data_IF_492749722146
#
_entry.id   IF_492749722146
#
_cell.length_a   1.000
_cell.length_b   1.000
_cell.length_c   1.000
_cell.angle_alpha   90.00
_cell.angle_beta   90.00
_cell.angle_gamma   90.00
#
_symmetry.space_group_name_H-M   'P 1'
#
loop_
_entity.id
_entity.type
_entity.pdbx_description
1 polymer ?
#
# COMPACT_ATOMS: atom_id res chain seq x y z
N UNK A 1 -25.64 -2.91 66.62
CA UNK A 1 -24.73 -3.13 65.01
C UNK A 1 -26.38 -2.59 64.00
N UNK A 2 -26.17 -2.63 63.25
CA UNK A 2 -26.88 -1.83 61.94
C UNK A 2 -26.60 -1.17 60.97
N UNK A 3 -25.62 -1.51 60.20
CA UNK A 3 -24.88 -1.12 59.04
C UNK A 3 -26.01 -0.90 57.90
N UNK A 4 -26.02 0.82 57.52
CA UNK A 4 -25.96 1.20 56.30
C UNK A 4 -26.92 0.26 55.10
N UNK A 5 -28.01 1.16 54.41
CA UNK A 5 -28.54 0.74 53.29
C UNK A 5 -28.08 2.07 52.05
N UNK A 6 -27.08 1.54 51.50
CA UNK A 6 -26.14 2.93 50.92
C UNK A 6 -25.72 2.22 49.44
N UNK A 7 -25.82 0.85 49.45
CA UNK A 7 -25.13 -0.17 48.64
C UNK A 7 -25.93 -0.94 47.33
N UNK A 8 -27.27 -0.34 47.14
CA UNK A 8 -27.69 -0.98 45.73
C UNK A 8 -28.56 -0.24 44.57
N UNK A 9 -27.56 1.22 44.16
CA UNK A 9 -28.16 1.23 43.25
C UNK A 9 -27.00 1.46 42.02
N UNK A 10 -25.77 0.74 42.64
CA UNK A 10 -24.70 0.51 41.40
C UNK A 10 -24.60 -1.06 40.60
N UNK A 11 -25.70 -1.79 40.48
CA UNK A 11 -25.19 -3.31 39.90
C UNK A 11 -26.58 -2.96 38.44
N UNK A 12 -27.32 -2.34 37.98
CA UNK A 12 -27.72 -2.09 36.53
C UNK A 12 -27.21 -1.48 35.65
N UNK A 13 -25.92 -1.53 35.50
CA UNK A 13 -25.37 -0.75 34.02
C UNK A 13 -24.38 -1.89 33.93
N UNK A 14 -24.04 -3.35 33.85
CA UNK A 14 -23.48 -4.46 33.57
C UNK A 14 -23.97 -5.41 32.70
N UNK A 15 -25.28 -5.38 32.14
CA UNK A 15 -25.51 -6.59 31.44
C UNK A 15 -25.69 -6.15 29.87
N UNK A 16 -25.50 -5.46 29.04
CA UNK A 16 -25.13 -4.73 27.62
C UNK A 16 -24.19 -4.76 26.80
N UNK A 17 -23.57 -5.86 26.82
CA UNK A 17 -21.73 -6.27 26.57
C UNK A 17 -22.05 -7.94 26.08
N UNK A 18 -22.97 -7.95 25.70
CA UNK A 18 -23.23 -9.46 25.03
C UNK A 18 -22.87 -9.11 23.57
N UNK A 19 -21.53 -9.15 22.98
CA UNK A 19 -20.84 -9.38 21.79
C UNK A 19 -21.39 -9.25 20.49
N UNK A 20 -21.53 -8.16 20.19
CA UNK A 20 -21.14 -7.79 18.70
C UNK A 20 -20.00 -8.67 18.01
N UNK A 21 -20.03 -9.63 17.35
CA UNK A 21 -18.82 -9.91 16.70
C UNK A 21 -17.93 -9.05 15.77
N UNK A 22 -16.77 -7.92 16.34
CA UNK A 22 -16.27 -6.85 15.96
C UNK A 22 -16.17 -7.46 14.42
N UNK A 23 -17.02 -6.58 13.92
CA UNK A 23 -16.56 -6.55 12.13
C UNK A 23 -14.82 -5.89 11.98
N UNK A 24 -14.12 -6.54 11.13
CA UNK A 24 -12.84 -5.87 10.82
C UNK A 24 -12.95 -4.50 11.38
N UNK A 25 -11.62 -4.16 12.33
CA UNK A 25 -12.08 -2.55 12.89
C UNK A 25 -11.21 -2.17 11.39
N UNK A 26 -12.07 -1.42 10.09
CA UNK A 26 -11.44 -0.45 9.37
C UNK A 26 -10.73 0.39 10.16
N UNK A 27 -9.71 1.11 9.99
CA UNK A 27 -9.43 2.16 11.15
C UNK A 27 -9.68 3.34 9.65
N UNK A 28 -10.43 4.63 9.72
CA UNK A 28 -10.87 5.46 8.90
C UNK A 28 -9.41 5.72 8.24
N UNK A 29 -9.50 5.87 6.83
CA UNK A 29 -8.76 6.40 6.16
C UNK A 29 -8.49 7.86 6.48
N UNK A 30 -7.53 8.58 6.24
CA UNK A 30 -7.29 10.28 6.45
C UNK A 30 -8.12 11.27 5.86
N UNK A 31 -8.85 12.21 6.85
CA UNK A 31 -9.33 13.04 6.76
C UNK A 31 -8.94 14.21 5.89
N UNK A 32 -9.64 15.23 6.20
CA UNK A 32 -9.25 16.86 5.51
C UNK A 32 -7.90 17.46 6.00
N UNK A 33 -7.85 16.83 7.46
CA UNK A 33 -6.45 16.64 8.09
C UNK A 33 -5.26 16.67 7.38
N UNK A 34 -5.47 15.95 6.18
CA UNK A 34 -4.21 15.58 5.34
C UNK A 34 -3.55 13.78 5.97
N UNK A 35 -2.24 13.63 5.45
CA UNK A 35 -1.84 12.48 5.59
C UNK A 35 -2.10 11.74 3.63
N UNK A 36 -1.70 9.91 4.50
CA UNK A 36 -1.75 9.08 3.57
C UNK A 36 -2.60 8.21 3.73
N UNK A 37 -3.96 8.15 3.25
CA UNK A 37 -4.73 6.93 3.22
C UNK A 37 -4.07 5.59 2.34
N UNK A 38 -4.29 4.15 3.57
CA UNK A 38 -3.37 2.95 3.34
C UNK A 38 -5.03 2.10 3.20
N UNK A 39 -4.89 1.51 2.21
CA UNK A 39 -5.89 0.22 1.93
C UNK A 39 -5.09 -1.08 1.56
N UNK A 40 -5.06 -2.31 2.19
CA UNK A 40 -5.00 -3.58 1.91
C UNK A 40 -6.00 -4.65 2.03
N UNK A 41 -6.45 -4.80 0.35
CA UNK A 41 -7.08 -5.86 -0.09
C UNK A 41 -6.64 -6.76 -0.08
N UNK A 42 -7.02 -8.05 0.78
CA UNK A 42 -6.10 -9.08 0.83
C UNK A 42 -7.34 -10.18 0.22
N UNK A 43 -8.25 -9.68 -0.52
CA UNK A 43 -8.85 -10.72 -1.22
C UNK A 43 -9.52 -12.38 -0.96
N UNK A 44 -9.12 -13.50 -1.71
CA UNK A 44 -9.29 -14.75 -1.43
C UNK A 44 -8.09 -15.01 -0.59
N UNK A 45 -6.69 -14.28 -0.11
CA UNK A 45 -6.27 -14.96 1.06
C UNK A 45 -6.64 -14.60 2.40
N UNK A 46 -7.65 -13.99 2.69
CA UNK A 46 -8.58 -13.81 3.92
C UNK A 46 -7.84 -12.44 4.50
N UNK A 47 -8.30 -12.04 4.94
CA UNK A 47 -8.52 -11.01 5.93
C UNK A 47 -8.76 -9.65 5.69
N UNK A 48 -10.00 -9.87 4.61
CA UNK A 48 -10.55 -8.93 3.88
C UNK A 48 -9.80 -7.43 3.67
N UNK A 49 -10.65 -6.23 3.04
CA UNK A 49 -10.27 -5.02 2.52
C UNK A 49 -9.61 -4.81 3.70
N UNK A 50 -8.74 -3.93 4.27
CA UNK A 50 -7.86 -3.28 5.60
C UNK A 50 -8.07 -1.55 5.19
N UNK A 51 -8.41 -0.84 6.24
CA UNK A 51 -7.79 0.53 5.58
C UNK A 51 -7.28 1.18 7.00
N UNK A 52 -6.45 2.04 6.75
CA UNK A 52 -5.55 2.97 7.43
C UNK A 52 -5.53 4.13 7.26
N UNK A 53 -5.21 5.17 8.55
CA UNK A 53 -5.07 6.43 8.01
C UNK A 53 -3.28 6.96 8.34
N UNK A 54 -2.44 6.87 7.47
CA UNK A 54 -1.30 7.74 8.06
C UNK A 54 -1.12 9.48 8.23
N UNK A 55 -0.73 9.80 9.10
CA UNK A 55 -1.19 11.14 9.28
C UNK A 55 -0.18 12.14 8.77
N UNK A 56 0.98 11.01 8.85
CA UNK A 56 2.39 11.88 8.82
C UNK A 56 3.28 11.00 7.70
N UNK A 57 2.28 10.67 6.69
CA UNK A 57 2.29 9.66 5.36
C UNK A 57 2.80 10.19 4.29
N UNK A 58 2.89 11.80 4.17
CA UNK A 58 2.98 12.53 2.76
C UNK A 58 4.45 12.93 2.68
N UNK A 59 4.36 12.35 1.12
CA UNK A 59 5.65 12.72 0.84
C UNK A 59 6.71 11.68 0.77
N UNK A 60 6.61 10.41 1.75
CA UNK A 60 7.44 9.04 2.14
C UNK A 60 6.77 8.27 1.31
N UNK A 61 7.82 7.33 1.11
CA UNK A 61 7.63 6.08 -0.01
C UNK A 61 6.24 5.13 0.42
N UNK A 62 5.80 4.48 -0.40
CA UNK A 62 4.39 3.78 -0.05
C UNK A 62 4.96 2.73 0.87
N UNK A 63 5.85 2.21 1.08
CA UNK A 63 6.64 1.19 2.00
C UNK A 63 6.49 1.61 3.29
N UNK A 64 6.68 2.99 3.59
CA UNK A 64 7.28 3.38 4.76
C UNK A 64 5.60 3.65 5.63
N UNK A 65 5.03 4.25 4.10
CA UNK A 65 3.47 4.78 4.65
C UNK A 65 2.83 3.30 5.67
N UNK A 66 2.90 2.37 4.72
CA UNK A 66 1.94 1.01 4.79
C UNK A 66 2.75 0.24 5.62
N UNK A 67 3.77 0.12 6.15
CA UNK A 67 4.55 -0.22 7.72
C UNK A 67 4.20 0.78 8.61
N UNK A 68 4.29 2.05 8.42
CA UNK A 68 3.34 2.93 9.71
C UNK A 68 2.73 2.44 10.21
N UNK A 69 1.48 2.10 9.76
CA UNK A 69 -0.07 1.62 9.69
C UNK A 69 -0.07 -0.16 10.27
N UNK A 70 0.86 -1.10 10.57
CA UNK A 70 1.44 -1.94 10.70
C UNK A 70 1.22 -3.25 9.92
N UNK A 71 1.11 -2.74 8.48
CA UNK A 71 1.09 -3.62 7.36
C UNK A 71 2.51 -4.03 6.94
N UNK A 72 3.33 -5.25 7.87
CA UNK A 72 4.60 -5.58 7.54
C UNK A 72 4.66 -5.86 5.79
N UNK A 73 5.96 -5.37 5.05
CA UNK A 73 5.71 -5.81 3.81
C UNK A 73 7.36 -6.38 3.72
N UNK A 74 7.45 -7.88 2.77
CA UNK A 74 7.87 -8.85 2.70
C UNK A 74 8.49 -8.94 1.42
N UNK A 75 9.41 -8.64 1.08
CA UNK A 75 10.25 -8.85 -0.30
C UNK A 75 10.29 -9.78 -0.65
N UNK A 76 10.82 -10.25 -2.17
CA UNK A 76 11.15 -11.06 -2.83
C UNK A 76 12.65 -10.81 -3.33
N UNK A 77 13.49 -12.12 -2.48
CA UNK A 77 15.01 -11.92 -2.37
C UNK A 77 15.49 -12.34 -3.19
N UNK A 78 15.14 -12.69 -4.72
CA UNK A 78 16.10 -12.67 -6.00
C UNK A 78 15.46 -11.12 -6.55
N UNK A 79 14.51 -10.64 -6.12
CA UNK A 79 13.70 -9.50 -6.46
C UNK A 79 13.37 -8.45 -5.69
N UNK A 80 14.47 -7.27 -4.78
CA UNK A 80 13.75 -7.26 -3.74
C UNK A 80 12.85 -5.84 -4.25
N UNK A 81 12.65 -5.17 -5.68
CA UNK A 81 11.47 -4.30 -5.57
C UNK A 81 9.79 -4.79 -5.64
N UNK A 82 9.82 -6.12 -5.66
CA UNK A 82 8.58 -6.67 -5.45
C UNK A 82 8.76 -7.25 -4.32
N UNK A 83 7.28 -6.47 -3.73
CA UNK A 83 6.50 -7.23 -2.75
C UNK A 83 5.67 -8.54 -2.51
N UNK A 84 5.90 -9.77 -1.96
CA UNK A 84 5.98 -11.02 -1.82
C UNK A 84 4.57 -11.41 -0.99
N UNK A 85 5.07 -10.79 0.27
CA UNK A 85 3.96 -11.22 1.79
C UNK A 85 3.85 -9.35 2.11
N UNK A 86 2.33 -9.48 2.23
CA UNK A 86 1.72 -8.53 3.28
C UNK A 86 1.69 -8.83 4.44
N UNK A 87 1.56 -8.95 5.97
CA UNK A 87 1.00 -8.84 6.71
C UNK A 87 1.60 -10.31 6.75
N UNK A 88 2.72 -10.72 6.83
CA UNK A 88 2.62 -12.54 6.49
C UNK A 88 2.14 -13.32 5.53
N UNK A 89 1.01 -12.71 4.73
CA UNK A 89 0.26 -13.70 4.00
C UNK A 89 0.72 -13.32 2.15
N UNK A 90 0.83 -13.98 1.17
CA UNK A 90 0.60 -15.69 1.56
C UNK A 90 1.78 -16.25 2.46
N UNK A 91 0.87 -16.79 3.49
CA UNK A 91 2.15 -17.53 4.39
C UNK A 91 2.68 -18.88 3.62
N UNK A 92 2.28 -19.37 2.72
CA UNK A 92 3.06 -20.57 1.59
C UNK A 92 4.00 -20.16 0.94
N UNK A 93 4.41 -18.66 0.69
CA UNK A 93 5.22 -18.00 -0.41
C UNK A 93 6.88 -18.23 0.34
N UNK A 94 7.16 -18.98 -0.21
CA UNK A 94 8.66 -18.60 0.76
C UNK A 94 9.64 -17.29 0.27
N UNK A 95 9.24 -16.33 -0.80
CA UNK A 95 9.58 -15.14 -1.39
C UNK A 95 11.14 -15.02 -1.79
N UNK A 96 10.80 -16.06 -2.35
CA UNK A 96 12.59 -16.44 -2.95
C UNK A 96 12.59 -16.31 -4.71
N UNK A 97 10.93 -16.52 -5.14
CA UNK A 97 11.62 -15.85 -6.52
C UNK A 97 10.34 -14.68 -6.80
N UNK A 98 10.26 -13.88 -8.08
CA UNK A 98 9.03 -13.47 -8.34
C UNK A 98 7.29 -13.72 -8.49
N UNK A 99 7.06 -13.31 -7.80
CA UNK A 99 5.19 -13.87 -7.47
C UNK A 99 4.75 -14.31 -9.57
N UNK A 100 4.48 -15.08 -9.57
CA UNK A 100 3.53 -15.15 -10.82
C UNK A 100 2.19 -14.14 -11.16
N UNK A 101 1.82 -14.04 -12.40
CA UNK A 101 1.08 -12.85 -13.10
C UNK A 101 -0.41 -12.80 -12.35
N UNK A 102 -0.42 -14.13 -11.76
CA UNK A 102 -1.95 -14.54 -11.89
C UNK A 102 -2.22 -14.78 -9.81
N UNK A 103 -0.84 -14.72 -9.44
CA UNK A 103 -1.24 -14.56 -7.65
C UNK A 103 0.11 -13.64 -7.01
N UNK A 104 -0.39 -12.08 -7.31
CA UNK A 104 0.86 -11.23 -6.45
C UNK A 104 0.01 -10.14 -5.83
N UNK A 105 1.33 -9.19 -5.28
CA UNK A 105 0.57 -7.92 -4.56
C UNK A 105 0.65 -6.79 -5.90
N UNK A 106 -0.47 -6.32 -6.33
CA UNK A 106 -0.48 -5.20 -7.27
C UNK A 106 -0.28 -4.20 -6.38
N UNK A 107 0.19 -3.03 -6.88
CA UNK A 107 0.35 -1.28 -5.75
C UNK A 107 -0.17 -0.23 -7.12
N UNK A 108 -0.95 0.26 -6.29
CA UNK A 108 -2.17 1.33 -6.70
C UNK A 108 -1.84 2.38 -6.05
N UNK A 109 -1.69 3.36 -6.48
CA UNK A 109 -2.08 4.66 -6.09
C UNK A 109 -2.87 5.88 -6.25
N UNK A 110 -3.21 7.23 -5.51
CA UNK A 110 -4.03 7.98 -6.06
C UNK A 110 -3.20 9.59 -5.33
N UNK A 111 -3.50 10.41 -5.94
CA UNK A 111 -3.04 12.06 -5.55
C UNK A 111 -4.14 12.39 -4.68
N UNK A 112 -5.64 11.87 -4.42
CA UNK A 112 -6.30 11.88 -3.69
C UNK A 112 -6.92 13.52 -4.48
N UNK A 113 -6.80 13.36 -6.00
CA UNK A 113 -7.69 14.54 -6.60
C UNK A 113 -9.10 14.32 -7.25
N UNK A 114 -8.88 13.18 -7.64
CA UNK A 114 -10.03 12.58 -8.38
C UNK A 114 -11.07 11.40 -8.16
N UNK A 115 -10.50 10.82 -7.23
CA UNK A 115 -11.09 9.41 -6.52
C UNK A 115 -11.01 8.45 -7.57
N UNK A 116 -9.68 7.88 -8.09
CA UNK A 116 -9.34 7.03 -8.63
C UNK A 116 -7.86 6.39 -8.45
N UNK A 117 -7.60 5.23 -8.57
CA UNK A 117 -6.90 4.43 -8.69
C UNK A 117 -5.87 3.86 -9.71
N UNK A 118 -4.37 4.31 -9.75
CA UNK A 118 -3.86 4.34 -10.75
C UNK A 118 -2.30 3.29 -10.38
N UNK A 119 -2.51 2.24 -11.48
CA UNK A 119 -1.33 1.17 -11.25
C UNK A 119 -0.18 1.70 -11.19
N UNK A 120 0.89 1.78 -9.95
CA UNK A 120 2.00 1.67 -10.03
C UNK A 120 3.09 1.06 -11.06
N UNK A 121 3.81 1.89 -11.69
CA UNK A 121 4.89 1.55 -12.34
C UNK A 121 6.10 1.41 -11.83
N UNK A 122 6.20 2.07 -10.41
CA UNK A 122 6.84 1.77 -9.27
C UNK A 122 6.52 0.69 -8.58
N UNK A 123 7.83 0.23 -7.94
CA UNK A 123 8.04 -0.75 -6.35
C UNK A 123 7.22 0.03 -5.22
N UNK A 124 7.38 -0.44 -4.41
CA UNK A 124 6.88 -0.10 -2.72
C UNK A 124 7.74 1.28 -2.31
N UNK A 125 8.87 1.13 -2.64
CA UNK A 125 10.33 1.50 -2.40
C UNK A 125 10.52 2.96 -2.66
N UNK A 126 10.44 2.74 -3.94
CA UNK A 126 10.34 3.95 -4.76
C UNK A 126 9.11 4.67 -5.04
N UNK A 127 7.75 4.53 -4.81
CA UNK A 127 6.72 5.01 -5.27
C UNK A 127 6.47 6.14 -3.66
N UNK A 128 6.99 7.30 -4.39
CA UNK A 128 6.54 8.53 -3.33
C UNK A 128 5.59 8.76 -3.07
N UNK A 129 4.07 8.65 -2.46
CA UNK A 129 2.78 9.29 -2.10
C UNK A 129 2.77 11.18 -1.76
N UNK A 130 2.24 11.31 -2.29
CA UNK A 130 1.93 12.87 -1.59
C UNK A 130 1.06 13.15 -0.63
N UNK A 131 1.01 14.17 0.01
CA UNK A 131 0.16 14.71 1.31
C UNK A 131 -1.41 14.68 0.67
N UNK A 132 -2.01 14.34 1.45
CA UNK A 132 -3.78 13.76 0.81
C UNK A 132 -3.93 12.83 -0.12
N UNK A 133 -3.01 12.12 -0.79
CA UNK A 133 -2.77 11.35 -1.52
C UNK A 133 -3.63 9.74 -0.79
N UNK A 134 -3.10 8.69 -1.44
CA UNK A 134 -3.89 7.26 -1.02
C UNK A 134 -2.27 6.04 -1.79
N UNK A 135 -2.58 5.01 -1.26
CA UNK A 135 -1.84 4.16 -1.51
C UNK A 135 -2.84 2.89 -1.31
N UNK A 136 -2.44 1.50 -1.79
CA UNK A 136 -3.10 0.48 -2.14
C UNK A 136 -2.10 -1.04 -2.26
N UNK A 137 -2.22 -1.90 -1.92
CA UNK A 137 -1.89 -3.52 -1.99
C UNK A 137 -3.42 -3.80 -2.04
N UNK A 138 -3.32 -4.81 -3.30
CA UNK A 138 -4.88 -5.63 -3.51
C UNK A 138 -4.03 -7.06 -4.07
N UNK A 139 -4.30 -7.89 -3.92
CA UNK A 139 -4.01 -9.24 -4.36
C UNK A 139 -4.78 -9.52 -5.26
N UNK A 140 -3.67 -9.85 -6.65
CA UNK A 140 -3.93 -10.20 -8.05
C UNK A 140 -3.83 -11.81 -7.88
N UNK A 141 -5.37 -12.31 -7.97
CA UNK A 141 -5.29 -13.80 -8.56
C UNK A 141 -6.72 -14.08 -9.15
N UNK A 142 -7.40 -14.50 -8.45
CA UNK A 142 -9.16 -14.80 -8.59
C UNK A 142 -9.67 -13.86 -9.12
N UNK A 143 -9.40 -12.66 -8.44
CA UNK A 143 -10.20 -11.31 -8.83
C UNK A 143 -8.49 -10.47 -9.12
N UNK A 144 -8.83 -9.47 -10.30
CA UNK A 144 -7.94 -8.44 -10.45
C UNK A 144 -8.04 -7.09 -10.89
N UNK A 145 -7.09 -6.03 -10.48
CA UNK A 145 -7.46 -4.78 -10.97
C UNK A 145 -7.43 -3.92 -9.13
N UNK A 146 -7.70 -2.90 -9.05
CA UNK A 146 -7.40 -2.01 -8.03
C UNK A 146 -8.74 -2.40 -7.18
N UNK A 147 -8.48 -2.22 -5.72
CA UNK A 147 -9.56 -1.62 -4.58
C UNK A 147 -10.87 -1.68 -4.71
N UNK A 148 -11.92 -2.27 -4.63
CA UNK A 148 -13.09 -1.74 -5.10
C UNK A 148 -13.82 -0.66 -3.99
N UNK A 149 -13.09 0.10 -3.36
CA UNK A 149 -13.70 1.10 -2.63
C UNK A 149 -12.38 2.34 -3.14
N UNK A 150 -13.05 3.46 -3.43
CA UNK A 150 -12.36 4.09 -4.00
C UNK A 150 -11.36 4.91 -3.08
N UNK A 151 -10.04 5.81 -3.80
CA UNK A 151 -9.31 6.59 -2.79
C UNK A 151 -9.96 7.75 -2.28
N UNK A 152 -10.20 7.94 -1.06
CA UNK A 152 -10.57 9.76 -0.47
C UNK A 152 -10.02 10.46 -1.78
N UNK A 153 -10.71 11.34 -1.93
CA UNK A 153 -10.40 13.14 -2.24
C UNK A 153 -10.82 13.67 -1.46
N UNK A 154 -9.32 14.41 -1.27
CA UNK A 154 -9.14 15.30 -0.01
C UNK A 154 -9.93 16.74 -0.75
N UNK A 155 -10.38 17.35 0.43
CA UNK A 155 -11.39 18.47 0.29
C UNK A 155 -10.82 19.29 -0.25
N UNK A 156 -10.82 20.13 -1.35
CA UNK A 156 -10.51 21.19 -1.46
C UNK A 156 -10.96 21.93 -0.70
N UNK A 157 -9.48 23.13 -0.06
CA UNK A 157 -9.71 23.71 0.62
C UNK A 157 -10.91 24.90 0.07
N UNK A 158 -11.88 25.62 0.61
CA UNK A 158 -13.07 26.21 0.51
C UNK A 158 -11.99 27.38 -0.03
N UNK A 159 -12.48 28.43 -1.20
CA UNK A 159 -12.26 29.10 -0.99
C UNK A 159 -12.22 30.40 -0.05
N UNK A 160 -10.96 31.11 0.21
CA UNK A 160 -11.02 31.81 1.58
C UNK A 160 -12.06 32.86 0.80
N UNK A 161 -12.56 32.92 1.06
CA UNK A 161 -13.67 34.58 1.05
C UNK A 161 -13.07 35.30 1.06
N UNK A 162 -12.06 36.29 0.09
CA UNK A 162 -11.28 37.38 0.75
C UNK A 162 -12.42 38.42 1.02
N UNK A 163 -11.99 38.96 2.59
CA UNK A 163 -12.74 39.68 2.81
C UNK A 163 -12.11 41.17 2.05
N UNK A 164 -13.03 41.52 1.48
CA UNK A 164 -13.62 42.65 0.65
C UNK A 164 -12.39 43.97 1.07
N UNK A 165 -11.82 44.95 0.98
CA UNK A 165 -10.79 45.96 1.88
C UNK A 165 -12.51 46.73 1.77
N UNK A 166 -12.51 47.34 2.68
CA UNK A 166 -13.80 48.40 2.81
C UNK A 166 -12.83 49.08 2.19
N UNK A 167 -13.41 50.21 1.41
CA UNK A 167 -13.35 51.50 0.92
C UNK A 167 -12.36 52.53 1.65
N UNK A 168 -10.92 52.48 1.61
CA UNK A 168 -10.87 53.50 2.70
C UNK A 168 -10.63 54.95 1.84
N UNK A 169 -11.42 55.60 2.58
CA UNK A 169 -11.98 57.29 2.29
C UNK A 169 -10.74 58.19 1.77
N UNK A 170 -11.13 58.63 0.65
CA UNK A 170 -10.34 59.71 -0.57
C UNK A 170 -9.73 60.96 0.66
N UNK A 171 -8.39 60.96 0.62
CA UNK A 171 -7.99 61.87 1.34
C UNK A 171 -7.88 63.07 0.03
N UNK A 172 -8.65 64.57 0.20
CA UNK A 172 -8.77 65.51 0.25
C UNK A 172 -7.65 66.16 -0.35
N UNK A 173 -7.31 66.53 -1.34
CA UNK A 173 -6.13 67.25 -1.68
C UNK A 173 -6.33 68.64 -1.32
N UNK A 174 -5.33 70.00 -0.66
CA UNK A 174 -4.94 71.05 -0.60
C UNK A 174 -3.74 71.29 -1.03
N UNK A 175 -3.85 72.17 -1.81
CA UNK A 175 -2.58 73.07 -2.25
C UNK A 175 -1.70 74.07 -1.15
N UNK A 176 -1.00 74.20 -0.86
CA UNK A 176 -0.27 75.67 -0.14
C UNK A 176 0.96 75.68 -0.30
N UNK A 177 1.37 77.57 -0.74
CA UNK A 177 2.27 77.13 -1.44
C UNK A 177 3.96 77.29 -0.72
N UNK A 178 5.06 77.48 -1.26
CA UNK A 178 6.53 77.78 -0.96
C UNK A 178 6.27 78.75 -0.47
N UNK A 179 8.20 78.70 0.72
CA UNK A 179 8.55 79.53 0.64
C UNK A 179 10.25 79.31 1.48
N UNK A 180 11.39 79.35 0.66
CA UNK A 180 12.23 79.96 0.07
C UNK A 180 13.62 79.80 1.31
N UNK A 181 14.70 79.66 1.31
CA UNK A 181 15.86 79.29 2.31
C UNK A 181 16.27 80.59 3.27
N UNK A 182 17.10 79.77 4.32
CA UNK A 182 18.33 80.31 4.76
C UNK A 182 19.27 79.88 5.38
N UNK A 183 20.79 80.18 5.39
CA UNK A 183 21.98 79.41 5.64
C UNK A 183 22.56 79.07 6.57
N UNK A 184 23.29 78.21 6.85
CA UNK A 184 24.46 77.72 7.68
C UNK A 184 25.56 77.43 6.92
N UNK A 185 26.96 78.40 7.27
CA UNK A 185 28.11 78.31 6.77
C UNK A 185 28.73 77.11 7.60
N UNK A 186 30.07 76.91 6.85
CA UNK A 186 31.19 76.75 7.26
C UNK A 186 31.86 76.28 8.14
N UNK A 187 33.38 75.72 7.74
CA UNK A 187 34.26 75.01 6.67
C UNK A 187 35.05 73.83 7.52
N UNK A 188 35.62 73.19 6.96
CA UNK A 188 37.08 73.13 6.56
C UNK A 188 37.97 71.86 6.72
N UNK A 189 38.21 71.49 5.24
CA UNK A 189 39.81 70.86 4.85
C UNK A 189 39.86 69.41 5.53
N UNK A 190 40.39 68.13 4.74
CA UNK A 190 41.07 68.26 3.53
C UNK A 190 42.26 67.86 3.88
N UNK A 191 43.12 67.13 2.61
CA UNK A 191 42.95 66.79 1.59
C UNK A 191 43.74 64.86 0.89
N UNK A 192 43.49 64.26 -0.20
CA UNK A 192 44.56 63.57 -0.62
C UNK A 192 43.81 61.93 -0.39
N UNK A 193 43.82 61.44 -1.53
CA UNK A 193 44.23 61.57 -3.13
C UNK A 193 43.52 59.91 -3.96
N UNK A 194 43.59 59.92 -5.34
CA UNK A 194 43.33 58.55 -6.07
C UNK A 194 44.73 58.61 -7.02
N UNK A 195 44.95 57.79 -7.74
CA UNK A 195 44.48 56.80 -7.77
C UNK A 195 46.33 55.28 -8.15
N UNK A 196 46.48 54.45 -8.29
CA UNK A 196 46.13 53.87 -9.70
C UNK A 196 45.74 52.26 -9.65
N UNK A 197 45.57 52.05 -10.75
CA UNK A 197 44.84 50.82 -11.35
C UNK A 197 46.65 49.99 -11.78
N UNK A 198 47.10 48.83 -11.37
CA UNK A 198 47.71 47.99 -12.21
C UNK A 198 47.76 45.81 -11.30
N UNK A 199 47.63 45.75 -12.84
CA UNK A 199 48.29 44.23 -13.06
C UNK A 199 48.81 43.71 -11.70
N UNK A 200 48.07 42.38 -11.57
CA UNK A 200 48.70 40.93 -10.84
C UNK A 200 48.74 39.70 -11.71
N UNK A 201 49.85 39.56 -12.84
CA UNK A 201 49.94 38.28 -13.13
C UNK A 201 50.36 37.58 -12.40
N UNK A 202 50.18 36.16 -13.20
CA UNK A 202 51.15 34.82 -12.85
C UNK A 202 51.06 34.27 -11.92
N UNK A 203 50.83 32.55 -11.74
CA UNK A 203 51.22 31.58 -12.88
C UNK A 203 51.45 30.83 -11.89
N UNK A 204 51.43 29.28 -12.66
CA UNK A 204 51.82 27.77 -12.28
C UNK A 204 50.97 26.84 -11.52
N UNK A 205 50.51 25.97 -12.09
CA UNK A 205 50.59 25.09 -13.55
C UNK A 205 49.89 24.20 -13.54
N UNK A 206 49.36 23.99 -14.73
CA UNK A 206 48.52 22.62 -15.70
C UNK A 206 49.96 21.87 -15.65
N UNK A 207 49.52 20.35 -16.40
CA UNK A 207 48.82 20.07 -16.93
C UNK A 207 48.34 18.17 -17.00
N UNK A 208 47.43 17.86 -17.97
CA UNK A 208 47.31 16.86 -18.39
C UNK A 208 45.93 16.41 -17.70
N UNK A 209 45.02 16.10 -19.09
CA UNK A 209 44.71 15.62 -20.65
C UNK A 209 43.99 15.94 -21.28
N UNK A 210 44.22 16.48 -22.73
CA UNK A 210 44.52 15.92 -23.93
C UNK A 210 43.04 15.95 -24.64
N UNK A 211 42.80 17.09 -25.30
CA UNK A 211 41.88 16.96 -26.28
C UNK A 211 42.61 16.61 -27.75
N UNK A 212 42.13 15.57 -28.38
CA UNK A 212 42.34 15.19 -29.67
C UNK A 212 40.96 15.46 -30.33
N UNK A 213 40.70 16.32 -31.09
CA UNK A 213 39.99 16.31 -32.38
C UNK A 213 40.25 15.35 -33.04
N UNK A 214 39.27 14.64 -34.19
CA UNK A 214 39.58 14.53 -35.75
C UNK A 214 38.44 13.39 -36.16
N UNK A 215 37.41 13.61 -37.13
CA UNK A 215 37.38 13.08 -38.05
C UNK A 215 36.14 11.98 -38.25
N UNK A 216 34.93 12.69 -38.77
CA UNK A 216 33.93 11.59 -39.48
C UNK A 216 34.85 11.29 -40.57
N UNK A 217 34.90 10.04 -40.94
CA UNK A 217 34.02 9.81 -42.23
C UNK A 217 32.73 8.41 -42.34
N UNK A 218 31.77 8.79 -42.61
CA UNK A 218 31.11 7.95 -43.63
C UNK A 218 30.69 6.80 -43.81
N UNK A 219 29.46 5.81 -44.37
CA UNK A 219 28.89 5.12 -44.16
C UNK A 219 29.70 3.49 -44.88
N UNK A 220 29.57 2.48 -44.32
CA UNK A 220 29.24 1.20 -45.55
C UNK A 220 27.92 0.37 -44.94
N UNK A 221 26.90 -0.12 -45.66
CA UNK A 221 25.60 -1.20 -45.04
C UNK A 221 26.17 -2.70 -45.34
N UNK A 222 25.72 -3.36 -44.91
CA UNK A 222 25.70 -4.99 -44.81
C UNK A 222 24.27 -5.71 -44.61
N UNK A 223 23.73 -5.62 -46.01
CA UNK A 223 22.57 -6.31 -46.67
C UNK A 223 23.27 -7.77 -46.99
N UNK A 224 22.83 -8.32 -45.98
CA UNK A 224 23.10 -10.06 -46.22
C UNK A 224 22.00 -10.55 -46.22
N UNK A 225 21.67 -10.56 -48.35
CA UNK A 225 20.07 -10.78 -48.45
C UNK A 225 20.18 -12.55 -48.74
N UNK A 226 19.48 -13.14 -49.20
CA UNK A 226 19.40 -14.76 -49.84
C UNK A 226 20.04 -15.74 -48.99
N UNK A 227 19.55 -17.22 -49.73
CA UNK A 227 18.48 -17.96 -49.87
C UNK A 227 17.88 -18.73 -49.97
N UNK A 228 16.72 -19.59 -49.59
CA UNK A 228 16.39 -20.98 -50.49
C UNK A 228 16.44 -21.80 -49.49
N UNK A 229 15.23 -22.72 -49.06
CA UNK A 229 14.04 -23.72 -49.48
C UNK A 229 15.37 -24.67 -49.97
N UNK A 230 14.96 -25.88 -48.89
CA UNK A 230 15.10 -27.46 -49.57
C UNK A 230 13.70 -28.11 -48.38
N UNK A 231 12.59 -27.92 -48.93
CA UNK A 231 12.00 -29.38 -48.37
C UNK A 231 12.09 -30.51 -49.07
N UNK A 232 12.44 -31.64 -49.32
CA UNK A 232 11.65 -32.60 -49.62
C UNK A 232 10.56 -33.27 -48.56
N UNK A 233 9.95 -33.34 -47.91
CA UNK A 233 9.33 -35.28 -48.76
C UNK A 233 10.10 -36.35 -47.84
N UNK A 234 9.49 -37.33 -47.13
CA UNK A 234 7.76 -37.23 -47.47
C UNK A 234 7.80 -38.70 -46.50
N UNK A 235 7.15 -39.00 -45.32
CA UNK A 235 6.68 -40.45 -44.93
C UNK A 235 5.11 -39.34 -44.29
N UNK A 236 4.16 -40.31 -44.90
CA UNK A 236 3.23 -40.37 -44.34
C UNK A 236 2.41 -42.22 -45.41
N UNK A 237 1.28 -42.59 -44.78
CA UNK A 237 1.22 -43.44 -43.66
C UNK A 237 1.40 -44.93 -44.03
N UNK A 238 1.13 -45.56 -42.72
CA UNK A 238 0.23 -47.40 -42.56
C UNK A 238 -0.21 -47.09 -41.66
N UNK A 239 -1.48 -47.58 -41.79
CA UNK A 239 -2.72 -47.51 -40.91
C UNK A 239 -2.60 -49.11 -40.76
N UNK A 240 -2.74 -49.70 -39.79
CA UNK A 240 -3.38 -50.84 -39.71
C UNK A 240 -3.91 -51.49 -38.00
N UNK A 241 -5.20 -50.62 -38.02
CA UNK A 241 -5.94 -51.67 -36.76
C UNK A 241 -7.23 -52.55 -37.44
N UNK A 242 -7.96 -53.16 -37.02
CA UNK A 242 -8.32 -54.04 -35.87
C UNK A 242 -7.58 -55.28 -35.93
N UNK A 243 -7.33 -56.12 -34.47
CA UNK A 243 -8.12 -57.69 -34.41
C UNK A 243 -8.96 -57.82 -32.84
N UNK A 244 -10.12 -57.68 -33.09
CA UNK A 244 -10.46 -57.97 -31.80
C UNK A 244 -10.56 -59.82 -31.41
N UNK A 245 -10.31 -59.64 -29.65
CA UNK A 245 -11.46 -60.95 -29.65
C UNK A 245 -11.14 -60.86 -27.82
N UNK A 246 -12.34 -61.24 -27.15
CA UNK A 246 -13.05 -61.42 -25.96
C UNK A 246 -12.47 -62.22 -25.34
N UNK A 247 -12.66 -62.44 -23.93
CA UNK A 247 -12.50 -63.41 -23.21
C UNK A 247 -12.90 -63.29 -22.07
N UNK A 248 -14.52 -63.28 -21.03
CA UNK A 248 -14.76 -62.74 -19.57
C UNK A 248 -13.79 -64.05 -18.96
N UNK A 249 -13.54 -63.72 -18.26
CA UNK A 249 -14.25 -64.30 -16.90
C UNK A 249 -14.62 -63.30 -15.49
N UNK A 250 -15.55 -63.99 -14.77
CA UNK A 250 -16.45 -63.27 -13.47
C UNK A 250 -15.87 -63.79 -12.29
N UNK A 251 -15.33 -63.61 -11.23
CA UNK A 251 -14.83 -63.89 -10.02
C UNK A 251 -14.73 -63.24 -8.93
N UNK A 252 -16.54 -63.31 -7.98
CA UNK A 252 -16.03 -62.74 -6.37
C UNK A 252 -15.14 -62.89 -5.55
N UNK A 253 -15.36 -62.41 -4.50
CA UNK A 253 -14.99 -61.33 -3.71
C UNK A 253 -14.04 -61.86 -2.25
N UNK A 254 -13.59 -61.03 -1.80
CA UNK A 254 -12.81 -61.59 -0.81
C UNK A 254 -12.50 -60.30 0.38
N UNK A 255 -13.43 -60.26 1.51
CA UNK A 255 -13.92 -59.77 2.71
C UNK A 255 -12.47 -60.43 3.62
N UNK A 256 -11.65 -59.47 3.95
CA UNK A 256 -11.58 -59.22 5.30
C UNK A 256 -10.55 -57.62 6.16
N UNK A 257 -10.57 -57.60 7.53
CA UNK A 257 -10.27 -55.87 7.11
C UNK A 257 -8.88 -55.58 8.50
N UNK A 258 -9.11 -54.79 8.80
CA UNK A 258 -7.78 -54.00 9.30
C UNK A 258 -7.03 -52.55 9.02
N UNK A 259 -7.73 -51.99 9.11
CA UNK A 259 -7.84 -50.49 10.15
C UNK A 259 -6.10 -50.12 10.02
N UNK A 260 -6.52 -48.50 10.08
CA UNK A 260 -5.36 -47.44 10.47
C UNK A 260 -4.66 -46.94 9.64
N UNK A 261 -4.85 -45.66 8.76
CA UNK A 261 -4.04 -44.57 8.87
C UNK A 261 -4.58 -43.94 8.58
N UNK A 262 -5.37 -42.84 8.48
CA UNK A 262 -6.34 -41.53 8.00
C UNK A 262 -5.15 -40.66 7.16
N UNK A 263 -5.99 -40.57 6.28
CA UNK A 263 -5.19 -39.01 5.33
C UNK A 263 -4.90 -37.96 6.14
N UNK A 264 -4.20 -37.20 6.07
CA UNK A 264 -4.40 -35.87 6.36
C UNK A 264 -4.82 -34.78 5.36
N UNK A 265 -6.47 -35.16 5.37
CA UNK A 265 -6.90 -34.11 4.03
C UNK A 265 -7.41 -32.64 4.96
N UNK A 266 -6.56 -31.88 3.93
CA UNK A 266 -6.59 -30.31 4.86
C UNK A 266 -8.63 -30.13 5.09
N UNK A 267 -8.40 -29.97 6.19
CA UNK A 267 -9.13 -28.89 7.08
C UNK A 267 -10.12 -28.10 6.94
N UNK A 268 -11.26 -28.22 6.04
CA UNK A 268 -12.33 -27.85 6.59
C UNK A 268 -12.85 -27.95 7.72
N UNK A 269 -13.09 -27.69 8.83
CA UNK A 269 -13.75 -28.33 10.04
C UNK A 269 -15.16 -28.70 9.62
N UNK A 270 -15.63 -29.95 9.60
CA UNK A 270 -17.17 -29.99 9.72
C UNK A 270 -17.68 -29.78 10.65
N UNK A 271 -18.98 -29.25 9.62
CA UNK A 271 -19.93 -28.90 10.90
C UNK A 271 -20.84 -29.56 11.84
N UNK A 272 -20.28 -30.83 11.99
CA UNK A 272 -20.80 -31.75 13.19
C UNK A 272 -19.87 -31.53 14.34
N UNK A 273 -18.74 -31.10 14.29
CA UNK A 273 -17.74 -30.92 15.22
C UNK A 273 -17.92 -29.52 15.93
N UNK A 274 -18.21 -28.33 15.19
CA UNK A 274 -18.42 -27.10 15.49
C UNK A 274 -20.16 -26.92 16.43
N UNK A 275 -21.09 -28.10 15.64
CA UNK A 275 -22.36 -28.31 16.41
C UNK A 275 -22.04 -29.45 17.63
N UNK A 276 -20.97 -30.05 17.53
CA UNK A 276 -20.57 -30.79 18.97
C UNK A 276 -19.93 -30.15 20.13
N UNK A 277 -19.13 -29.25 19.57
CA UNK A 277 -18.63 -28.29 20.70
C UNK A 277 -19.80 -27.25 21.12
N UNK A 278 -20.55 -26.93 20.48
CA UNK A 278 -21.51 -25.59 20.80
C UNK A 278 -22.62 -26.30 21.98
N UNK A 279 -22.63 -27.88 21.91
CA UNK A 279 -23.73 -28.64 22.59
C UNK A 279 -22.92 -28.80 23.85
N UNK A 280 -21.12 -28.97 23.82
CA UNK A 280 -20.59 -29.27 24.97
C UNK A 280 -20.70 -27.97 25.79
N UNK A 281 -20.37 -26.47 25.08
CA UNK A 281 -20.48 -25.54 25.65
C UNK A 281 -22.10 -25.09 26.68
N UNK A 282 -22.87 -25.26 25.80
CA UNK A 282 -24.23 -25.22 26.68
C UNK A 282 -24.28 -26.05 27.63
N UNK A 283 -24.14 -27.40 27.81
CA UNK A 283 -23.69 -28.31 28.61
C UNK A 283 -22.94 -28.00 29.65
N UNK A 284 -21.56 -27.31 30.06
CA UNK A 284 -21.30 -26.63 30.50
C UNK A 284 -22.04 -25.53 31.33
N UNK A 285 -22.25 -24.57 30.62
CA UNK A 285 -22.92 -23.60 30.91
C UNK A 285 -24.08 -23.94 32.00
N UNK A 286 -24.94 -25.07 31.46
CA UNK A 286 -26.14 -25.64 32.10
C UNK A 286 -25.76 -26.46 33.87
N UNK A 287 -24.26 -26.67 33.68
CA UNK A 287 -23.80 -27.47 35.01
C UNK A 287 -23.60 -26.89 35.90
N UNK A 288 -22.61 -25.58 35.51
CA UNK A 288 -22.23 -24.41 36.55
C UNK A 288 -23.43 -23.59 36.96
N UNK A 289 -24.73 -23.69 35.87
CA UNK A 289 -25.48 -22.98 36.20
C UNK A 289 -26.71 -23.42 37.88
N UNK A 290 -26.47 -24.67 37.94
CA UNK A 290 -27.15 -25.80 38.17
C UNK A 290 -26.20 -25.95 39.46
N UNK A 291 -25.10 -25.90 39.53
CA UNK A 291 -23.96 -26.24 40.62
C UNK A 291 -24.11 -24.93 41.44
N UNK A 292 -24.17 -23.45 41.08
CA UNK A 292 -24.63 -21.90 41.54
C UNK A 292 -25.84 -22.09 42.36
N UNK A 293 -26.80 -23.00 41.40
CA UNK A 293 -28.34 -22.69 42.54
C UNK A 293 -27.97 -23.45 43.37
N UNK A 294 -27.48 -24.47 43.49
CA UNK A 294 -27.41 -25.70 44.51
C UNK A 294 -26.25 -25.34 45.49
N UNK A 295 -25.63 -24.15 45.97
CA UNK A 295 -24.89 -23.63 46.53
C UNK A 295 -25.83 -22.55 47.39
N UNK A 296 -26.70 -21.85 46.65
CA UNK A 296 -27.60 -21.10 46.94
C UNK A 296 -28.64 -20.96 48.05
N UNK A 297 -29.00 -22.55 48.10
CA UNK A 297 -29.99 -22.84 49.49
C UNK A 297 -30.05 -22.99 50.62
N UNK A 298 -29.95 -22.08 51.61
CA UNK A 298 -30.02 -22.77 52.75
C UNK A 298 -31.12 -23.76 53.52
#
# INVERSE_FOLDING_TARGET
>A
MGAGPLALAWLLLAAALVGVPAAPAYAATCGAAGGVSVVVDFRELGGGLQTACAPAGGGRSAAAVVESVGHTLTYVQRQPGFVCRISGVPAADPCVNTPPSNAYWGLYWSDGTDGRWSYSSLGATSLTVPDGGSVAFAWQGAQSGAPAVPPPVRAQPEPSKTNTPSPTKTPTKTPTKSATPSPSPSQTQSPTAPPPAETSPSATATPTASASATRSPTPVPTRSRTPRRTAPASEEPTTTAPTATPTDDAGDPATDPGATAAEPASGSVPTWLVLSLLALLVAVAATVAVRARRRGSP
#
